data_IF_547888863757
#
_entry.id   IF_547888863757
#
_cell.length_a   1.000
_cell.length_b   1.000
_cell.length_c   1.000
_cell.angle_alpha   90.00
_cell.angle_beta   90.00
_cell.angle_gamma   90.00
#
_symmetry.space_group_name_H-M   'P 1'
#
loop_
_entity.id
_entity.type
_entity.pdbx_description
1 polymer ?
#
# COMPACT_ATOMS: atom_id res chain seq x y z
N UNK A 1 11.32 13.07 10.42
CA UNK A 1 12.40 14.06 10.63
C UNK A 1 12.79 14.60 8.81
N UNK A 2 12.76 15.90 8.96
CA UNK A 2 12.94 16.69 7.21
C UNK A 2 14.58 16.99 7.53
N UNK A 3 15.26 16.79 6.13
CA UNK A 3 16.42 16.89 6.18
C UNK A 3 17.12 17.32 4.96
N UNK A 4 17.81 18.04 4.75
CA UNK A 4 18.69 18.92 3.52
C UNK A 4 19.93 18.45 3.86
N UNK A 5 20.86 17.34 3.12
CA UNK A 5 21.90 16.87 3.20
C UNK A 5 23.03 17.23 1.87
N UNK A 6 24.01 18.12 2.46
CA UNK A 6 24.73 18.50 0.98
C UNK A 6 24.91 17.65 0.17
N UNK A 7 25.03 17.49 -1.23
CA UNK A 7 24.96 16.40 -2.36
C UNK A 7 26.85 15.60 -2.18
N UNK A 8 27.46 16.63 -1.90
CA UNK A 8 28.87 15.94 -1.79
C UNK A 8 28.96 15.03 -0.50
N UNK A 9 28.39 14.85 0.57
CA UNK A 9 28.38 14.04 1.07
C UNK A 9 27.93 12.74 0.66
N UNK A 10 26.97 12.75 0.27
CA UNK A 10 25.88 11.41 -0.59
C UNK A 10 27.30 11.02 -1.79
N UNK A 11 27.33 12.10 -2.62
CA UNK A 11 28.50 11.50 -3.80
C UNK A 11 29.27 10.76 -3.01
N UNK A 12 30.18 11.41 -1.81
CA UNK A 12 31.62 10.84 -1.01
C UNK A 12 31.34 9.65 -0.69
N UNK A 13 29.55 8.84 -0.36
CA UNK A 13 29.24 7.92 0.07
C UNK A 13 28.84 6.60 -0.91
N UNK A 14 29.21 7.17 -2.37
CA UNK A 14 28.56 6.53 -3.67
C UNK A 14 27.46 6.66 -3.78
N UNK A 15 26.78 7.48 -3.33
CA UNK A 15 25.28 7.84 -3.86
C UNK A 15 25.53 8.48 -5.14
N UNK A 16 25.15 7.94 -6.56
CA UNK A 16 24.43 8.81 -7.68
C UNK A 16 24.01 9.62 -7.41
N UNK A 17 23.93 10.92 -7.61
CA UNK A 17 23.23 12.41 -7.83
C UNK A 17 23.33 12.93 -9.06
N UNK A 18 22.34 13.51 -9.70
CA UNK A 18 21.96 13.93 -10.85
C UNK A 18 21.61 15.59 -10.22
N UNK A 19 21.46 17.02 -11.17
CA UNK A 19 21.32 18.22 -11.10
C UNK A 19 20.71 18.62 -12.03
N UNK A 20 19.55 19.67 -11.96
CA UNK A 20 19.54 20.29 -13.04
C UNK A 20 19.14 21.36 -12.18
N UNK A 21 18.91 22.39 -13.31
CA UNK A 21 18.11 24.48 -13.32
C UNK A 21 16.83 23.91 -14.15
N UNK A 22 15.68 23.96 -13.38
CA UNK A 22 14.40 24.27 -14.12
C UNK A 22 14.42 25.37 -14.43
N UNK A 23 13.78 26.06 -15.78
CA UNK A 23 13.84 27.06 -15.99
C UNK A 23 12.04 27.39 -16.11
N UNK A 24 11.59 28.72 -16.32
CA UNK A 24 9.91 28.61 -16.76
C UNK A 24 10.02 28.38 -18.38
N UNK A 25 8.65 27.11 -17.69
CA UNK A 25 8.19 26.43 -19.07
C UNK A 25 8.74 25.12 -19.20
N UNK A 26 9.76 24.78 -18.55
CA UNK A 26 9.91 23.26 -18.17
C UNK A 26 9.29 22.30 -17.32
N UNK A 27 9.40 21.24 -17.93
CA UNK A 27 9.25 19.94 -16.54
C UNK A 27 10.20 19.70 -16.15
N UNK A 28 9.62 18.94 -15.07
CA UNK A 28 10.70 18.18 -14.19
C UNK A 28 10.29 16.91 -13.76
N UNK A 29 10.30 15.44 -14.19
CA UNK A 29 9.53 14.50 -13.87
C UNK A 29 10.46 13.49 -12.81
N UNK A 30 9.77 12.86 -12.05
CA UNK A 30 10.56 12.34 -10.71
C UNK A 30 9.92 10.94 -10.99
N UNK A 31 10.34 10.12 -10.82
CA UNK A 31 10.97 8.95 -11.32
C UNK A 31 10.39 8.15 -9.60
N UNK A 32 9.61 6.90 -9.69
CA UNK A 32 9.19 6.41 -8.61
C UNK A 32 10.47 6.07 -7.66
N UNK A 33 10.33 6.19 -6.55
CA UNK A 33 11.39 6.14 -5.48
C UNK A 33 12.55 6.60 -5.50
N UNK A 34 12.72 7.99 -6.69
CA UNK A 34 13.71 8.95 -6.83
C UNK A 34 14.01 10.10 -5.59
N UNK A 35 14.50 9.61 -4.59
CA UNK A 35 14.73 10.87 -4.13
C UNK A 35 15.19 12.03 -4.33
N UNK A 36 14.77 13.75 -4.22
CA UNK A 36 14.85 14.73 -4.73
C UNK A 36 14.93 16.16 -3.75
N UNK A 37 15.75 16.72 -3.80
CA UNK A 37 15.73 18.04 -2.92
C UNK A 37 16.27 19.55 -3.99
N UNK A 38 15.84 20.67 -3.08
CA UNK A 38 16.35 21.68 -4.61
C UNK A 38 15.89 23.00 -3.70
N UNK A 39 16.18 24.22 -3.97
CA UNK A 39 16.17 25.29 -3.76
C UNK A 39 15.97 26.38 -4.89
N UNK A 40 15.16 27.64 -4.88
CA UNK A 40 14.78 28.29 -5.99
C UNK A 40 15.71 29.83 -5.83
N UNK A 41 15.83 29.44 -7.20
CA UNK A 41 17.24 30.57 -7.45
C UNK A 41 16.50 32.17 -6.93
N UNK A 42 15.35 32.19 -7.32
CA UNK A 42 14.01 33.90 -7.18
C UNK A 42 13.13 33.75 -6.71
N UNK A 43 12.17 34.52 -7.16
CA UNK A 43 10.92 34.89 -7.31
C UNK A 43 10.43 33.54 -7.83
N UNK A 44 9.64 32.54 -8.39
CA UNK A 44 8.70 31.89 -9.08
C UNK A 44 7.15 31.38 -8.86
N UNK A 45 6.90 30.71 -9.36
CA UNK A 45 5.77 29.96 -9.68
C UNK A 45 5.50 28.41 -10.06
N UNK A 46 5.34 27.85 -9.16
CA UNK A 46 5.53 26.27 -9.94
C UNK A 46 3.95 25.28 -9.40
N UNK A 47 3.78 24.41 -10.14
CA UNK A 47 2.72 23.49 -9.24
C UNK A 47 2.89 22.17 -9.85
N UNK A 48 2.56 21.08 -9.00
CA UNK A 48 3.38 19.77 -9.45
C UNK A 48 1.85 18.89 -8.74
N UNK A 49 2.09 17.81 -9.82
CA UNK A 49 1.37 16.80 -9.50
C UNK A 49 1.63 15.01 -9.39
N UNK A 50 1.23 14.26 -8.49
CA UNK A 50 1.17 12.68 -8.61
C UNK A 50 0.87 12.13 -9.58
N UNK A 51 1.55 10.90 -10.68
CA UNK A 51 0.92 10.33 -11.46
C UNK A 51 1.12 8.64 -11.03
N UNK A 52 0.45 7.96 -11.89
CA UNK A 52 0.48 6.50 -11.72
C UNK A 52 0.34 5.65 -12.97
N UNK A 53 1.59 5.61 -13.92
CA UNK A 53 1.55 4.95 -15.24
C UNK A 53 1.43 3.61 -15.04
N UNK A 54 1.46 2.44 -15.69
CA UNK A 54 1.42 0.80 -15.85
C UNK A 54 2.15 0.55 -15.15
N UNK A 55 3.71 0.75 -15.59
CA UNK A 55 4.54 0.50 -14.61
C UNK A 55 4.82 0.74 -13.45
N UNK A 56 4.63 1.91 -12.75
CA UNK A 56 3.85 1.87 -11.30
C UNK A 56 3.36 0.66 -10.46
N UNK A 57 2.36 0.24 -10.85
CA UNK A 57 1.83 -0.94 -10.20
C UNK A 57 2.14 -1.75 -9.27
N UNK A 58 3.37 -2.04 -10.08
CA UNK A 58 4.55 -3.19 -8.97
C UNK A 58 5.19 -2.59 -8.18
N UNK A 59 5.44 -1.12 -8.48
CA UNK A 59 6.06 -0.56 -7.65
C UNK A 59 5.18 -0.08 -6.46
N UNK A 60 4.20 0.34 -6.83
CA UNK A 60 2.96 0.87 -5.65
C UNK A 60 2.66 -1.16 -5.01
N UNK A 61 2.66 -2.01 -5.07
CA UNK A 61 2.79 -3.32 -4.54
C UNK A 61 3.61 -3.04 -3.16
N UNK A 62 4.65 -3.00 -3.81
CA UNK A 62 6.33 -3.25 -3.19
C UNK A 62 5.96 -2.00 -2.12
N UNK A 63 5.95 -0.74 -2.30
CA UNK A 63 5.56 0.51 -1.47
C UNK A 63 5.05 -0.14 -0.31
N UNK A 64 3.36 -0.84 -0.40
CA UNK A 64 3.04 -0.96 0.44
C UNK A 64 3.39 -2.02 2.08
N UNK A 65 4.22 -3.13 0.70
CA UNK A 65 4.81 -4.20 1.75
C UNK A 65 6.02 -3.73 2.91
N UNK A 66 6.57 -2.09 1.87
CA UNK A 66 7.34 -1.62 2.80
C UNK A 66 7.22 -0.61 3.45
N UNK A 67 5.95 -0.18 3.38
CA UNK A 67 4.86 0.73 4.60
C UNK A 67 4.80 0.03 5.54
N UNK A 68 4.53 -0.86 5.61
CA UNK A 68 3.67 -2.28 6.53
C UNK A 68 4.90 -2.07 7.65
N UNK A 69 6.30 -2.66 7.27
CA UNK A 69 7.26 -2.75 7.99
C UNK A 69 7.74 -1.66 8.96
N UNK A 70 7.25 -0.82 8.34
CA UNK A 70 7.55 0.77 9.01
C UNK A 70 6.84 1.44 9.67
N UNK A 71 5.37 0.89 9.95
CA UNK A 71 4.30 1.32 10.59
C UNK A 71 3.55 2.52 9.93
N UNK A 72 3.82 2.81 8.75
CA UNK A 72 3.67 3.78 7.96
C UNK A 72 2.29 4.01 7.18
N UNK A 73 1.27 4.70 7.89
CA UNK A 73 -0.16 4.87 7.10
C UNK A 73 -0.29 5.22 5.77
N UNK A 74 -0.86 4.18 4.82
CA UNK A 74 -1.24 4.40 3.67
C UNK A 74 -2.41 5.34 3.41
N UNK A 75 -1.77 5.81 2.04
CA UNK A 75 -2.87 7.30 1.40
C UNK A 75 -4.65 6.56 0.68
N UNK A 76 -4.05 5.29 0.20
CA UNK A 76 -5.15 4.59 -0.19
C UNK A 76 -4.79 2.94 -0.31
N UNK A 77 -5.51 2.02 -0.21
CA UNK A 77 -5.24 0.68 -0.61
C UNK A 77 -5.10 0.36 -1.99
N UNK A 78 -3.68 -0.35 -1.86
CA UNK A 78 -3.21 -0.42 -3.60
C UNK A 78 -4.45 -1.56 -4.13
N UNK A 79 -4.82 -2.53 -3.33
CA UNK A 79 -5.49 -3.37 -3.51
C UNK A 79 -6.69 -3.14 -3.42
N UNK A 80 -7.00 -2.22 -3.11
CA UNK A 80 -8.46 -1.96 -3.75
C UNK A 80 -8.40 -0.98 -4.88
N UNK A 81 -8.04 -0.16 -5.55
CA UNK A 81 -7.52 0.14 -6.79
C UNK A 81 -7.12 -0.94 -7.67
N UNK A 82 -6.60 -1.94 -7.61
CA UNK A 82 -6.26 -3.25 -8.60
C UNK A 82 -7.97 -3.85 -8.93
N UNK A 83 -8.63 -3.84 -7.62
CA UNK A 83 -10.19 -4.60 -7.95
C UNK A 83 -10.90 -3.34 -8.71
N UNK A 84 -10.86 -1.77 -8.41
CA UNK A 84 -11.57 -1.20 -9.25
C UNK A 84 -11.47 -1.10 -10.86
N UNK A 85 -10.18 -1.05 -11.01
CA UNK A 85 -9.69 -1.39 -12.15
C UNK A 85 -9.69 -2.76 -13.04
N UNK A 86 -9.82 -3.73 -12.48
CA UNK A 86 -10.43 -4.69 -12.95
C UNK A 86 -11.99 -4.77 -12.93
N UNK A 87 -12.46 -4.14 -11.96
CA UNK A 87 -14.25 -3.99 -12.69
C UNK A 87 -14.63 -3.51 -13.95
N UNK A 88 -13.59 -2.68 -14.48
CA UNK A 88 -14.28 -2.22 -16.09
C UNK A 88 -12.94 -2.36 -16.98
N UNK A 89 -12.91 -3.48 -16.93
CA UNK A 89 -11.26 -3.68 -18.11
C UNK A 89 -11.23 -2.90 -19.44
N UNK A 90 -12.44 -2.42 -20.07
CA UNK A 90 -12.81 -1.99 -21.27
C UNK A 90 -12.62 -0.36 -21.55
N UNK A 91 -12.30 -0.34 -20.12
CA UNK A 91 -11.80 1.73 -20.34
C UNK A 91 -10.71 1.86 -19.65
N UNK A 92 -9.70 0.67 -19.85
CA UNK A 92 -8.30 0.82 -19.17
C UNK A 92 -7.49 0.37 -20.85
N UNK A 93 -6.25 1.64 -20.95
CA UNK A 93 -5.63 1.24 -22.14
C UNK A 93 -4.84 -0.25 -21.44
N UNK A 94 -4.71 -0.56 -22.59
CA UNK A 94 -4.09 -2.21 -22.74
C UNK A 94 -2.95 -2.60 -22.01
N UNK A 95 -2.15 -1.70 -21.85
CA UNK A 95 -0.72 -1.58 -21.23
C UNK A 95 -0.87 -1.29 -19.25
N UNK A 96 -2.20 -0.73 -19.17
CA UNK A 96 -3.04 -0.21 -18.04
C UNK A 96 -3.42 -1.58 -17.57
N UNK A 97 -4.28 -2.11 -18.35
CA UNK A 97 -5.10 -3.73 -17.74
C UNK A 97 -4.18 -5.26 -18.22
N UNK A 98 -2.89 -4.75 -19.08
CA UNK A 98 -2.28 -6.05 -19.08
C UNK A 98 -1.12 -6.18 -16.78
N UNK A 99 -0.83 -4.84 -16.98
CA UNK A 99 -0.42 -4.85 -15.52
C UNK A 99 -1.23 -4.89 -14.32
N UNK A 100 -2.18 -4.32 -14.46
CA UNK A 100 -3.56 -4.44 -13.73
C UNK A 100 -3.64 -6.10 -13.45
N UNK A 101 -3.93 -6.81 -14.24
CA UNK A 101 -3.84 -8.32 -14.61
C UNK A 101 -2.45 -9.12 -13.92
N UNK A 102 -1.70 -8.70 -14.27
CA UNK A 102 -0.57 -9.23 -13.73
C UNK A 102 -0.15 -9.34 -11.80
N UNK A 103 -0.72 -8.06 -11.29
CA UNK A 103 -0.86 -7.32 -10.51
C UNK A 103 -2.04 -8.40 -9.83
N UNK A 104 -3.23 -8.21 -9.99
CA UNK A 104 -4.30 -9.61 -9.04
C UNK A 104 -3.56 -10.20 -9.24
N UNK A 105 -3.07 -10.86 -10.20
CA UNK A 105 -2.54 -12.08 -9.98
C UNK A 105 -1.52 -12.67 -8.64
N UNK A 106 -1.11 -11.41 -8.58
CA UNK A 106 0.08 -11.69 -7.46
C UNK A 106 -0.78 -11.51 -6.43
N UNK A 107 -1.39 -10.60 -6.07
CA UNK A 107 -2.97 -10.50 -5.10
C UNK A 107 -3.26 -11.71 -4.76
N UNK A 108 -4.01 -12.28 -5.69
CA UNK A 108 -4.77 -13.47 -5.39
C UNK A 108 -4.21 -14.60 -4.92
N UNK A 109 -2.84 -15.05 -5.84
CA UNK A 109 -2.30 -16.41 -5.01
C UNK A 109 -1.85 -15.69 -3.42
N UNK A 110 -1.50 -14.47 -3.19
CA UNK A 110 -0.89 -14.01 -1.78
C UNK A 110 -2.36 -14.15 -0.57
N UNK A 111 -3.07 -14.04 -1.29
CA UNK A 111 -4.28 -13.70 -0.06
C UNK A 111 -4.77 -15.57 0.02
N UNK A 112 -4.51 -16.03 -0.80
CA UNK A 112 -5.11 -17.65 -1.14
C UNK A 112 -4.05 -18.36 0.04
N UNK A 113 -2.96 -18.49 0.07
CA UNK A 113 -1.96 -18.47 0.54
C UNK A 113 -2.03 -17.75 2.40
N UNK A 114 -2.50 -16.37 2.33
CA UNK A 114 -2.46 -16.27 4.36
C UNK A 114 -3.83 -16.54 4.46
N UNK A 115 -5.09 -17.01 4.17
CA UNK A 115 -5.93 -17.52 4.55
C UNK A 115 -6.23 -18.78 4.45
N UNK A 116 -4.96 -19.55 3.50
CA UNK A 116 -5.09 -21.31 4.44
C UNK A 116 -4.12 -21.10 5.32
N UNK A 117 -3.21 -20.13 5.40
CA UNK A 117 -2.55 -20.36 6.88
C UNK A 117 -3.60 -20.22 7.86
N UNK A 118 -4.21 -19.24 8.08
CA UNK A 118 -5.32 -18.57 9.13
C UNK A 118 -6.13 -19.78 9.50
N UNK A 119 -6.82 -20.37 8.49
CA UNK A 119 -7.47 -21.37 8.43
C UNK A 119 -6.66 -22.60 9.15
N UNK A 120 -5.50 -23.06 8.75
CA UNK A 120 -4.30 -24.06 9.24
C UNK A 120 -4.19 -23.51 10.66
N UNK A 121 -4.22 -22.55 11.34
CA UNK A 121 -3.96 -21.61 12.36
C UNK A 121 -5.37 -22.21 13.67
N UNK A 122 -6.43 -22.24 13.23
CA UNK A 122 -7.34 -22.68 13.82
C UNK A 122 -8.85 -21.67 13.70
N UNK A 123 -8.58 -20.65 12.88
CA UNK A 123 -9.47 -19.86 12.40
C UNK A 123 -10.55 -20.45 11.86
N UNK A 124 -11.74 -20.20 12.19
CA UNK A 124 -13.48 -20.83 11.92
C UNK A 124 -14.50 -19.98 11.45
N UNK A 125 -14.17 -18.91 12.15
CA UNK A 125 -15.53 -18.02 12.15
C UNK A 125 -14.80 -17.04 10.81
N UNK A 126 -15.73 -16.78 9.86
CA UNK A 126 -15.97 -15.91 9.03
C UNK A 126 -17.04 -14.83 8.54
N UNK A 127 -16.64 -13.64 8.69
CA UNK A 127 -17.82 -12.65 8.71
C UNK A 127 -17.62 -11.55 7.22
N UNK A 128 -18.40 -11.40 6.65
CA UNK A 128 -18.50 -10.58 5.16
C UNK A 128 -18.10 -8.99 5.56
N UNK A 129 -17.53 -8.08 5.07
CA UNK A 129 -18.01 -6.68 5.05
C UNK A 129 -17.08 -6.43 3.95
N UNK A 130 -17.98 -5.10 3.76
CA UNK A 130 -17.38 -3.81 2.33
C UNK A 130 -16.49 -3.32 2.76
N UNK A 131 -15.32 -3.17 2.90
CA UNK A 131 -14.45 -2.44 3.03
C UNK A 131 -14.29 -1.06 2.38
N UNK A 132 -14.80 -0.80 1.19
CA UNK A 132 -14.68 0.47 0.48
C UNK A 132 -16.47 1.38 0.96
N UNK A 133 -16.73 1.06 1.74
CA UNK A 133 -17.57 1.63 2.53
C UNK A 133 -17.18 2.24 4.08
N UNK A 134 -16.11 1.65 5.08
CA UNK A 134 -15.61 1.89 5.95
C UNK A 134 -14.44 3.22 5.77
N UNK A 135 -14.66 4.13 6.63
CA UNK A 135 -13.77 5.26 6.28
C UNK A 135 -12.34 4.73 7.00
N UNK A 136 -11.04 5.10 6.33
CA UNK A 136 -9.81 4.40 5.96
C UNK A 136 -9.02 4.49 7.04
N UNK A 137 -9.35 5.41 8.20
CA UNK A 137 -9.05 5.18 9.74
C UNK A 137 -9.49 3.81 10.73
N UNK A 138 -10.81 3.72 10.26
CA UNK A 138 -11.70 2.41 10.59
C UNK A 138 -11.05 0.91 9.92
N UNK A 139 -10.92 0.51 9.13
CA UNK A 139 -10.25 -0.88 8.24
C UNK A 139 -8.36 -0.50 8.30
N UNK A 140 -7.93 0.27 9.06
CA UNK A 140 -6.41 0.67 9.38
C UNK A 140 -6.29 -0.77 10.03
N UNK A 141 -5.09 -1.61 10.15
CA UNK A 141 -4.56 -2.65 10.59
C UNK A 141 -3.67 -1.54 12.21
N UNK A 142 -3.75 -2.42 13.24
CA UNK A 142 -3.27 -2.03 14.23
C UNK A 142 -1.86 -1.27 14.20
N UNK A 143 -1.50 -2.57 13.48
CA UNK A 143 -0.43 -3.10 13.89
C UNK A 143 0.67 -2.41 12.73
N UNK A 144 0.84 -2.77 11.14
CA UNK A 144 1.47 -2.29 10.56
C UNK A 144 1.03 -0.94 9.80
N UNK A 145 -0.28 -0.32 10.02
CA UNK A 145 -0.77 0.71 9.81
C UNK A 145 -1.21 0.51 8.21
N UNK A 146 -1.26 -0.59 7.64
CA UNK A 146 -2.02 -0.83 6.44
C UNK A 146 -3.72 -0.46 6.25
N UNK A 147 -4.10 0.22 5.29
CA UNK A 147 -5.84 0.34 4.33
C UNK A 147 -6.21 -1.34 4.42
N UNK A 148 -6.76 -2.17 5.08
CA UNK A 148 -7.29 -3.40 4.63
C UNK A 148 -8.32 -3.18 3.88
N UNK A 149 -8.41 -4.00 2.65
CA UNK A 149 -9.35 -3.99 1.54
C UNK A 149 -9.99 -5.65 1.27
N UNK A 150 -8.97 -6.64 1.05
CA UNK A 150 -9.62 -7.80 0.82
C UNK A 150 -9.93 -9.17 2.28
N UNK A 151 -8.84 -8.88 2.69
CA UNK A 151 -9.59 -9.10 4.29
C UNK A 151 -8.51 -8.44 5.77
N UNK A 152 -8.79 -8.66 6.83
CA UNK A 152 -8.21 -8.50 8.40
C UNK A 152 -9.20 -9.97 9.59
N UNK A 153 -8.25 -9.53 10.33
CA UNK A 153 -8.38 -10.57 10.84
C UNK A 153 -9.22 -9.51 12.66
N UNK A 154 -9.88 -9.86 13.15
CA UNK A 154 -10.73 -9.19 14.02
C UNK A 154 -10.60 -10.41 15.31
N UNK A 155 -10.34 -9.62 16.71
CA UNK A 155 -10.03 -10.09 17.57
C UNK A 155 -10.67 -9.92 18.66
N UNK A 156 -11.58 -9.87 20.08
CA UNK A 156 -12.90 -9.96 20.89
C UNK A 156 -12.42 -9.63 21.73
N UNK A 157 -11.10 -10.99 22.00
CA UNK A 157 -10.13 -10.62 23.63
C UNK A 157 -9.92 -9.74 23.91
N UNK A 158 -9.80 -8.50 23.72
CA UNK A 158 -10.03 -7.40 25.23
C UNK A 158 -11.29 -6.35 24.64
N UNK A 159 -11.97 -6.09 25.77
CA UNK A 159 -13.52 -5.69 26.11
C UNK A 159 -13.62 -4.37 25.58
N UNK A 160 -12.84 -3.56 24.95
CA UNK A 160 -12.79 -2.19 24.85
C UNK A 160 -12.68 -1.66 22.88
N UNK A 161 -12.41 -2.30 22.61
CA UNK A 161 -12.65 -2.04 21.19
C UNK A 161 -11.79 -3.55 19.81
N UNK A 162 -12.92 -3.94 19.12
CA UNK A 162 -12.27 -5.18 18.18
C UNK A 162 -10.92 -4.56 17.31
N UNK A 163 -9.95 -5.13 17.72
CA UNK A 163 -8.93 -4.74 16.82
C UNK A 163 -8.50 -5.33 15.80
N UNK A 164 -7.81 -4.78 14.55
CA UNK A 164 -8.05 -4.91 13.33
C UNK A 164 -6.91 -5.28 12.72
N UNK A 165 -6.63 -6.83 12.03
CA UNK A 165 -5.21 -7.34 11.64
C UNK A 165 -5.00 -7.51 10.33
N UNK A 166 -4.16 -6.70 9.48
CA UNK A 166 -3.88 -7.59 8.13
C UNK A 166 -3.02 -8.36 8.40
N UNK A 167 -3.64 -9.57 7.86
CA UNK A 167 -3.17 -10.93 7.66
C UNK A 167 -1.47 -11.07 7.54
N UNK A 168 -0.80 -10.59 6.76
CA UNK A 168 0.32 -10.78 6.56
C UNK A 168 1.29 -10.34 7.92
N UNK A 169 0.58 -9.85 8.88
CA UNK A 169 1.69 -9.23 10.28
C UNK A 169 0.44 -9.76 10.84
N UNK A 170 -0.35 -10.62 11.12
CA UNK A 170 -0.97 -11.15 12.55
C UNK A 170 -0.61 -12.52 12.73
N UNK A 171 0.46 -12.74 12.22
CA UNK A 171 0.73 -14.52 12.64
C UNK A 171 2.16 -14.13 13.52
N UNK A 172 3.12 -12.92 13.66
CA UNK A 172 4.00 -12.76 13.88
C UNK A 172 3.63 -12.20 15.61
N UNK A 173 2.63 -11.96 15.43
CA UNK A 173 2.29 -11.29 17.22
C UNK A 173 0.93 -11.97 17.86
N UNK A 174 0.35 -12.94 17.43
CA UNK A 174 -0.80 -13.52 18.33
C UNK A 174 -0.28 -14.64 19.18
N UNK A 175 -0.18 -14.53 20.43
CA UNK A 175 -0.19 -14.80 21.80
C UNK A 175 -2.05 -14.86 22.23
N UNK A 176 -2.51 -14.18 20.97
CA UNK A 176 -3.99 -13.90 21.32
C UNK A 176 -4.62 -15.74 21.74
N UNK A 177 -5.42 -15.04 22.35
CA UNK A 177 -6.17 -16.64 22.66
C UNK A 177 -7.66 -17.19 21.17
N UNK A 178 -7.01 -18.11 20.92
CA UNK A 178 -7.37 -18.82 18.71
C UNK A 178 -9.45 -18.84 19.15
N UNK A 179 -9.69 -18.53 20.40
CA UNK A 179 -11.45 -18.89 20.65
C UNK A 179 -11.69 -17.95 20.14
N UNK A 180 -11.29 -16.31 20.22
CA UNK A 180 -11.82 -14.93 19.79
C UNK A 180 -11.66 -14.57 18.39
N UNK A 181 -11.10 -15.43 17.45
CA UNK A 181 -10.25 -14.78 16.07
C UNK A 181 -11.22 -15.52 15.16
N UNK A 182 -12.08 -14.15 14.59
CA UNK A 182 -12.82 -13.80 13.33
C UNK A 182 -12.13 -13.42 12.49
N UNK A 183 -12.07 -14.34 10.88
CA UNK A 183 -11.46 -13.51 9.93
C UNK A 183 -12.54 -12.78 9.36
N UNK A 184 -12.39 -11.39 8.20
CA UNK A 184 -13.52 -10.33 8.06
C UNK A 184 -12.65 -10.87 6.59
N UNK A 185 -13.80 -11.26 5.92
CA UNK A 185 -13.64 -11.26 4.28
C UNK A 185 -14.17 -10.05 3.08
N UNK A 186 -13.62 -10.01 2.34
CA UNK A 186 -14.23 -9.03 1.14
C UNK A 186 -14.35 -10.48 0.01
N UNK A 187 -15.69 -10.76 -0.43
CA UNK A 187 -15.61 -11.47 -1.60
C UNK A 187 -15.49 -10.47 -2.90
N UNK A 188 -14.54 -10.68 -3.41
CA UNK A 188 -14.37 -10.26 -4.57
C UNK A 188 -15.32 -10.66 -5.45
N UNK A 189 -16.45 -9.67 -5.62
CA UNK A 189 -17.12 -10.63 -7.44
C UNK A 189 -16.03 -10.08 -8.79
N UNK A 190 -15.07 -10.85 -8.68
CA UNK A 190 -14.41 -11.21 -9.67
C UNK A 190 -15.31 -11.59 -10.94
#
# INVERSE_FOLDING_TARGET
>A
LLTIMNPNLLISQGVPICRTNQLAGEFVVTFPRSYHAGFNQGYNFAEAVNFAPADWLPIGRVCVSHYGMLHRFCVFSHDELVCKMAQDPDKLDISIAASTYQDMLKMVMSEKELRKTLFDWGVTQANKEVFELLPDDERQCDYCKTTCFLSAVTCSCNNSKSKLFHLCYSLSFMTLDKSFISLILLLIQV
#
